data_IF_862201767674
#
_entry.id   IF_862201767674
#
_cell.length_a   1.000
_cell.length_b   1.000
_cell.length_c   1.000
_cell.angle_alpha   90.00
_cell.angle_beta   90.00
_cell.angle_gamma   90.00
#
_symmetry.space_group_name_H-M   'P 1'
#
loop_
_entity.id
_entity.type
_entity.pdbx_description
1 polymer ?
#
# COMPACT_ATOMS: atom_id res chain seq x y z
N UNK A 1 -3.13 20.22 -40.11
CA UNK A 1 -4.00 19.57 -39.55
C UNK A 1 -3.22 18.24 -38.21
N UNK A 2 -2.52 18.64 -37.75
CA UNK A 2 -1.69 17.76 -36.44
C UNK A 2 -2.24 17.89 -35.31
N UNK A 3 -2.95 16.88 -34.76
CA UNK A 3 -3.91 16.93 -33.28
C UNK A 3 -3.05 16.69 -32.05
N UNK A 4 -2.35 17.13 -31.17
CA UNK A 4 -1.79 17.24 -30.08
C UNK A 4 -2.81 16.62 -29.22
N UNK A 5 -2.58 15.30 -29.04
CA UNK A 5 -3.59 15.04 -28.03
C UNK A 5 -3.20 15.48 -26.34
N UNK A 6 -3.66 16.02 -26.14
CA UNK A 6 -3.93 16.52 -24.38
C UNK A 6 -4.26 15.60 -23.58
N UNK A 7 -3.59 14.54 -23.50
CA UNK A 7 -3.94 13.63 -22.19
C UNK A 7 -3.01 13.13 -21.31
N UNK A 8 -2.71 14.55 -20.35
CA UNK A 8 -1.62 14.34 -19.42
C UNK A 8 -2.37 13.90 -17.73
N UNK A 9 -1.99 12.37 -18.18
CA UNK A 9 -1.91 11.31 -16.84
C UNK A 9 -0.45 11.09 -17.30
N UNK A 10 0.40 11.20 -16.23
CA UNK A 10 1.78 10.97 -16.29
C UNK A 10 2.40 9.25 -16.66
N UNK A 11 3.21 8.97 -17.45
CA UNK A 11 3.12 7.30 -17.19
C UNK A 11 3.31 6.34 -15.58
N UNK A 12 3.68 7.51 -15.16
CA UNK A 12 3.96 7.29 -13.41
C UNK A 12 2.36 6.97 -12.87
N UNK A 13 1.13 7.72 -13.25
CA UNK A 13 -0.26 7.69 -12.46
C UNK A 13 -0.56 5.99 -13.62
N UNK A 14 -0.22 5.51 -14.05
CA UNK A 14 -0.81 4.34 -14.41
C UNK A 14 0.09 2.99 -14.08
N UNK A 15 1.11 3.13 -13.89
CA UNK A 15 2.66 2.10 -14.15
C UNK A 15 3.14 1.90 -12.72
N UNK A 16 3.30 3.22 -11.97
CA UNK A 16 3.94 3.45 -10.68
C UNK A 16 3.93 2.28 -9.90
N UNK A 17 1.99 1.59 -9.22
CA UNK A 17 1.79 0.91 -7.90
C UNK A 17 1.84 -0.53 -8.62
N UNK A 18 1.38 -0.63 -9.70
CA UNK A 18 1.81 -2.18 -10.65
C UNK A 18 3.48 -2.51 -10.28
N UNK A 19 4.17 -1.55 -11.10
CA UNK A 19 5.28 -1.80 -11.23
C UNK A 19 6.33 -2.39 -9.73
N UNK A 20 5.84 -1.31 -8.73
CA UNK A 20 6.20 -1.43 -7.51
C UNK A 20 5.84 -2.50 -6.42
N UNK A 21 4.24 -3.27 -7.01
CA UNK A 21 3.87 -4.46 -6.89
C UNK A 21 4.76 -5.95 -7.19
N UNK A 22 5.01 -5.69 -8.71
CA UNK A 22 5.93 -6.70 -8.88
C UNK A 22 7.61 -7.27 -8.94
N UNK A 23 8.00 -6.05 -8.12
CA UNK A 23 9.12 -5.75 -7.58
C UNK A 23 9.66 -6.13 -5.78
N UNK A 24 8.10 -5.49 -5.48
CA UNK A 24 7.95 -6.14 -3.67
C UNK A 24 7.89 -7.77 -4.04
N UNK A 25 7.25 -8.18 -5.31
CA UNK A 25 7.10 -9.44 -5.16
C UNK A 25 8.20 -10.34 -5.69
N UNK A 26 9.61 -9.74 -5.68
CA UNK A 26 10.97 -10.48 -6.22
C UNK A 26 11.37 -9.64 -7.46
N UNK A 27 10.52 -9.54 -8.26
CA UNK A 27 10.94 -9.41 -9.60
C UNK A 27 12.38 -8.37 -9.91
N UNK A 28 12.94 -8.54 -10.73
CA UNK A 28 14.29 -7.42 -11.08
C UNK A 28 13.41 -6.42 -11.87
N UNK A 29 14.24 -5.30 -12.16
CA UNK A 29 13.64 -3.83 -12.77
C UNK A 29 13.90 -4.46 -13.88
N UNK A 30 14.78 -5.09 -14.44
CA UNK A 30 15.10 -5.96 -16.14
C UNK A 30 14.01 -6.26 -16.79
N UNK A 31 13.73 -7.52 -15.45
CA UNK A 31 12.63 -8.41 -16.22
C UNK A 31 11.28 -6.92 -15.70
N UNK A 32 10.85 -6.38 -15.06
CA UNK A 32 9.54 -5.67 -15.51
C UNK A 32 9.75 -4.69 -16.40
N UNK A 33 10.69 -4.14 -17.12
CA UNK A 33 10.84 -3.44 -18.29
C UNK A 33 10.41 -4.35 -19.75
N UNK A 34 10.90 -5.74 -19.50
CA UNK A 34 10.43 -6.33 -20.73
C UNK A 34 9.06 -6.44 -20.76
N UNK A 35 7.94 -6.33 -19.52
CA UNK A 35 6.90 -6.07 -19.52
C UNK A 35 6.02 -4.63 -19.81
N UNK A 36 6.49 -4.12 -19.05
CA UNK A 36 5.60 -2.54 -19.29
C UNK A 36 6.62 -1.70 -19.78
N UNK A 37 6.23 -0.50 -20.90
CA UNK A 37 6.44 0.59 -21.78
C UNK A 37 7.01 1.40 -21.28
N UNK A 38 8.02 1.53 -20.27
CA UNK A 38 8.29 2.15 -19.10
C UNK A 38 10.24 1.82 -18.70
N UNK A 39 11.14 2.96 -19.37
CA UNK A 39 12.44 2.50 -19.44
C UNK A 39 13.27 2.21 -18.52
N UNK A 40 14.37 1.29 -18.25
CA UNK A 40 15.35 1.40 -16.94
C UNK A 40 15.32 2.35 -15.85
N UNK A 41 15.80 3.30 -16.79
CA UNK A 41 16.36 4.84 -16.25
C UNK A 41 15.27 5.38 -15.22
N UNK A 42 13.78 4.85 -16.15
CA UNK A 42 12.41 5.59 -15.19
C UNK A 42 12.19 4.83 -14.45
N UNK A 43 12.05 3.31 -14.11
CA UNK A 43 12.14 2.43 -13.67
C UNK A 43 13.00 2.29 -12.12
N UNK A 44 14.54 2.82 -12.21
CA UNK A 44 15.26 3.02 -11.50
C UNK A 44 15.43 4.29 -10.57
N UNK A 45 14.99 5.34 -11.27
CA UNK A 45 14.78 6.62 -10.34
C UNK A 45 13.42 6.32 -9.70
N UNK A 46 12.07 5.67 -10.04
CA UNK A 46 11.08 5.88 -9.23
C UNK A 46 10.85 4.84 -7.87
N UNK A 47 12.30 3.67 -8.30
CA UNK A 47 12.88 3.00 -7.37
C UNK A 47 13.32 3.00 -6.04
N UNK A 48 14.41 4.30 -6.23
CA UNK A 48 15.09 5.15 -5.32
C UNK A 48 13.95 6.23 -4.47
N UNK A 49 13.12 6.87 -5.42
CA UNK A 49 12.07 7.86 -5.41
C UNK A 49 11.24 7.10 -4.30
N UNK A 50 10.51 5.83 -4.34
CA UNK A 50 9.84 5.30 -3.85
C UNK A 50 10.29 4.57 -2.62
N UNK A 51 11.40 4.39 -2.69
CA UNK A 51 12.46 3.73 -1.38
C UNK A 51 12.10 2.22 -1.48
N UNK A 52 11.72 1.90 -2.45
CA UNK A 52 11.18 0.14 -2.89
C UNK A 52 12.55 -0.82 -1.93
N UNK A 53 13.03 -0.73 -1.91
CA UNK A 53 14.07 -1.48 -0.99
C UNK A 53 14.07 -1.41 0.65
N UNK A 54 13.87 -0.46 1.35
CA UNK A 54 13.31 -0.38 2.01
C UNK A 54 11.66 -0.96 2.27
N UNK A 55 10.89 -1.20 1.55
CA UNK A 55 9.22 -1.26 1.17
C UNK A 55 9.90 -2.89 1.21
N UNK A 56 10.42 -3.16 0.75
CA UNK A 56 10.77 -4.84 0.27
C UNK A 56 11.29 -5.67 1.64
N UNK A 57 11.87 -4.99 2.13
CA UNK A 57 12.52 -5.40 3.63
C UNK A 57 11.59 -5.32 4.53
N UNK A 58 10.49 -4.14 4.73
CA UNK A 58 9.55 -4.32 5.84
C UNK A 58 8.36 -5.13 5.46
N UNK A 59 8.15 -5.72 4.16
CA UNK A 59 7.01 -6.53 3.18
C UNK A 59 7.93 -7.83 4.66
N UNK A 60 8.70 -8.42 5.48
CA UNK A 60 8.19 -9.52 6.00
C UNK A 60 7.81 -9.28 7.28
N UNK A 61 7.35 -7.82 7.68
CA UNK A 61 7.33 -7.23 9.15
C UNK A 61 5.82 -6.83 9.16
N UNK A 62 5.52 -6.25 7.82
CA UNK A 62 4.27 -5.05 7.63
C UNK A 62 3.44 -5.88 6.92
N UNK A 63 1.97 -5.66 7.23
CA UNK A 63 0.30 -6.53 6.40
C UNK A 63 0.22 -5.75 5.35
N UNK A 64 0.75 -4.15 5.16
CA UNK A 64 0.47 -3.69 4.40
C UNK A 64 1.64 -3.84 3.05
N UNK A 65 2.46 -3.67 3.48
CA UNK A 65 3.55 -4.32 2.38
C UNK A 65 3.83 -5.31 1.72
N UNK A 66 3.31 -6.37 2.81
CA UNK A 66 2.89 -7.65 2.57
C UNK A 66 1.62 -7.79 1.36
N UNK A 67 0.54 -7.49 1.46
CA UNK A 67 -0.56 -6.91 0.89
C UNK A 67 0.07 -6.73 -0.77
N UNK A 68 0.78 -5.60 -0.70
CA UNK A 68 1.03 -5.08 -1.92
C UNK A 68 1.98 -6.15 -2.88
N UNK A 69 2.96 -6.79 -1.90
CA UNK A 69 3.53 -7.80 -2.69
C UNK A 69 2.95 -9.00 -3.25
N UNK A 70 1.67 -9.51 -2.44
CA UNK A 70 0.76 -10.41 -2.93
C UNK A 70 0.15 -9.96 -3.62
N UNK A 71 -0.08 -9.03 -4.10
CA UNK A 71 -0.79 -8.33 -5.29
C UNK A 71 -0.22 -8.44 -6.60
N UNK A 72 1.20 -8.41 -6.45
CA UNK A 72 2.39 -8.77 -7.69
C UNK A 72 2.20 -10.06 -8.28
N UNK A 73 2.41 -10.76 -7.12
CA UNK A 73 2.24 -12.38 -7.17
C UNK A 73 0.95 -13.13 -7.86
N UNK A 74 -0.11 -12.22 -7.53
CA UNK A 74 -1.33 -12.41 -7.97
C UNK A 74 -1.25 -12.34 -9.60
N UNK A 75 -1.23 -11.28 -9.77
CA UNK A 75 -0.85 -10.75 -11.18
C UNK A 75 0.06 -11.26 -11.97
N UNK A 76 1.17 -11.66 -11.55
CA UNK A 76 2.07 -12.68 -12.59
C UNK A 76 1.26 -13.78 -12.58
N UNK A 77 0.63 -14.49 -11.57
CA UNK A 77 0.46 -15.75 -11.70
C UNK A 77 -0.70 -16.07 -12.52
N UNK A 78 -1.99 -14.81 -12.51
CA UNK A 78 -2.99 -14.52 -13.60
C UNK A 78 -3.15 -14.33 -14.51
N UNK A 79 -1.49 -13.62 -15.18
CA UNK A 79 -1.00 -13.19 -16.37
C UNK A 79 -0.37 -14.57 -17.17
N UNK A 80 -0.12 -15.03 -16.36
CA UNK A 80 0.47 -17.12 -16.81
C UNK A 80 -0.41 -18.08 -16.99
N UNK A 81 -1.32 -18.26 -16.31
CA UNK A 81 -2.50 -18.83 -16.30
C UNK A 81 -3.14 -18.22 -17.63
N UNK A 82 -3.93 -17.10 -17.95
CA UNK A 82 -4.52 -16.47 -19.23
C UNK A 82 -3.93 -16.74 -20.08
N UNK A 83 -2.48 -16.69 -20.21
CA UNK A 83 -1.60 -17.30 -21.01
C UNK A 83 -1.72 -18.21 -21.81
N UNK A 84 -2.03 -19.38 -21.08
CA UNK A 84 -2.17 -21.03 -21.68
C UNK A 84 -3.66 -20.99 -21.96
N UNK A 85 -4.95 -20.36 -21.74
CA UNK A 85 -6.02 -20.27 -22.60
C UNK A 85 -6.94 -21.30 -21.34
N UNK A 86 -6.10 -22.51 -20.76
CA UNK A 86 -6.78 -23.40 -19.82
C UNK A 86 -6.80 -22.95 -18.88
N UNK A 87 -7.64 -22.77 -17.48
CA UNK A 87 -7.25 -22.53 -16.36
C UNK A 87 -7.53 -23.88 -15.06
N UNK A 88 -6.70 -24.69 -14.81
CA UNK A 88 -6.91 -25.86 -14.16
C UNK A 88 -7.41 -25.53 -12.43
N UNK A 89 -7.91 -26.46 -11.95
CA UNK A 89 -8.61 -26.54 -10.64
C UNK A 89 -7.61 -25.90 -9.97
N UNK A 90 -6.67 -26.38 -9.69
CA UNK A 90 -4.89 -26.07 -8.80
C UNK A 90 -4.93 -25.04 -9.10
N UNK A 91 -4.55 -24.13 -10.18
CA UNK A 91 -3.95 -22.94 -10.28
C UNK A 91 -5.20 -21.99 -10.10
N UNK A 92 -7.07 -22.10 -10.04
CA UNK A 92 -7.46 -21.25 -9.49
C UNK A 92 -7.63 -21.29 -7.71
N UNK A 93 -7.28 -22.53 -7.33
CA UNK A 93 -6.98 -22.96 -6.01
C UNK A 93 -6.21 -21.33 -5.26
N UNK A 94 -5.35 -22.01 -6.10
CA UNK A 94 -3.74 -20.67 -5.08
C UNK A 94 -3.98 -19.31 -5.32
N UNK A 95 -4.64 -18.65 -7.01
CA UNK A 95 -5.23 -17.83 -6.96
C UNK A 95 -6.24 -17.13 -5.85
N UNK A 96 -7.18 -18.05 -5.71
CA UNK A 96 -8.46 -17.89 -4.33
C UNK A 96 -7.86 -17.50 -3.37
N UNK A 97 -6.63 -18.65 -2.89
CA UNK A 97 -6.07 -18.15 -1.59
C UNK A 97 -5.36 -17.30 -1.91
N UNK A 98 -4.18 -16.60 -2.54
CA UNK A 98 -3.77 -15.25 -2.32
C UNK A 98 -4.55 -13.93 -2.59
N UNK A 99 -6.05 -14.06 -3.01
CA UNK A 99 -7.41 -13.17 -3.20
C UNK A 99 -7.45 -13.15 -1.36
N UNK A 100 -7.39 -14.29 -0.78
CA UNK A 100 -8.10 -14.46 0.23
C UNK A 100 -7.26 -13.55 1.18
N UNK A 101 -6.35 -13.76 1.32
CA UNK A 101 -4.77 -13.15 1.76
C UNK A 101 -4.67 -11.79 1.86
N UNK A 102 -4.89 -11.57 0.57
CA UNK A 102 -4.84 -9.96 0.07
C UNK A 102 -5.82 -8.99 0.88
N UNK A 103 -7.56 -9.77 1.05
CA UNK A 103 -8.71 -9.33 1.93
C UNK A 103 -8.39 -9.21 3.19
N UNK A 104 -7.72 -10.21 3.81
CA UNK A 104 -7.85 -10.47 5.28
C UNK A 104 -6.32 -9.24 5.52
N UNK A 105 -5.53 -9.19 4.78
CA UNK A 105 -4.44 -7.98 4.88
C UNK A 105 -4.84 -6.70 5.29
N UNK A 106 -5.69 -6.19 3.59
CA UNK A 106 -6.62 -5.57 3.81
C UNK A 106 -7.66 -4.57 4.79
N UNK A 107 -8.11 -5.99 5.20
CA UNK A 107 -8.73 -5.89 6.57
C UNK A 107 -8.11 -6.19 7.82
N UNK A 108 -7.15 -6.14 8.05
CA UNK A 108 -6.91 -6.14 8.94
C UNK A 108 -6.01 -4.98 9.63
N UNK A 109 -6.11 -3.79 8.57
CA UNK A 109 -6.22 -2.18 9.04
C UNK A 109 -7.24 -2.07 10.26
N UNK A 110 -8.58 -2.61 10.46
CA UNK A 110 -9.67 -2.38 10.67
C UNK A 110 -9.05 -2.68 12.59
N UNK A 111 -8.60 -3.72 12.61
CA UNK A 111 -7.83 -4.65 14.09
C UNK A 111 -7.56 -3.47 14.27
N UNK A 112 -6.27 -2.63 13.32
CA UNK A 112 -5.34 -1.82 14.11
C UNK A 112 -5.89 -0.07 14.09
N UNK A 113 -7.51 -0.07 13.52
CA UNK A 113 -7.85 1.13 14.33
C UNK A 113 -8.79 0.90 15.12
N UNK A 114 -8.86 0.01 15.48
CA UNK A 114 -9.59 -0.85 16.84
C UNK A 114 -8.77 -0.42 17.61
N UNK A 115 -7.58 -1.15 17.52
CA UNK A 115 -6.59 -1.31 18.57
C UNK A 115 -5.87 0.57 18.71
N UNK A 116 -5.80 1.04 18.13
CA UNK A 116 -5.35 2.71 18.10
C UNK A 116 -6.25 3.31 18.67
N UNK A 117 -7.44 3.46 18.62
CA UNK A 117 -8.71 4.04 18.95
C UNK A 117 -8.99 3.47 20.55
N UNK A 118 -8.65 2.49 21.05
CA UNK A 118 -8.69 1.90 22.39
C UNK A 118 -7.48 2.14 23.50
N UNK A 119 -6.26 2.11 22.54
CA UNK A 119 -4.93 2.72 23.34
C UNK A 119 -5.27 3.95 23.52
N UNK A 120 -5.80 4.95 22.78
CA UNK A 120 -5.57 6.47 22.50
C UNK A 120 -7.12 7.04 23.60
N UNK A 121 -8.06 6.22 23.77
CA UNK A 121 -8.77 6.12 24.83
C UNK A 121 -8.54 6.10 26.03
N UNK A 122 -7.59 4.95 26.46
CA UNK A 122 -7.09 4.90 27.84
C UNK A 122 -6.30 5.92 27.84
N UNK A 123 -5.24 6.28 26.79
CA UNK A 123 -4.40 7.46 27.06
C UNK A 123 -5.05 8.84 27.49
N UNK A 124 -5.95 9.05 26.83
CA UNK A 124 -7.18 10.02 27.19
C UNK A 124 -7.39 10.13 28.78
N UNK A 125 -7.49 9.14 29.09
CA UNK A 125 -8.42 8.84 30.86
C UNK A 125 -7.11 8.60 31.73
N UNK A 126 -5.91 8.35 31.23
CA UNK A 126 -4.24 8.54 31.91
C UNK A 126 -3.61 10.29 32.03
N UNK A 127 -4.18 10.97 30.73
CA UNK A 127 -3.70 12.12 31.16
C UNK A 127 -4.49 13.01 31.82
N UNK A 128 -6.11 12.68 31.72
CA UNK A 128 -7.04 13.05 32.49
C UNK A 128 -6.67 13.04 33.92
N UNK A 129 -6.33 12.08 34.51
CA UNK A 129 -6.15 11.52 35.58
C UNK A 129 -4.70 11.95 36.53
N UNK A 130 -3.66 12.38 35.53
CA UNK A 130 -2.32 13.01 35.63
C UNK A 130 -2.18 14.32 36.00
N UNK A 131 -3.30 14.94 34.95
CA UNK A 131 -2.99 16.25 34.82
C UNK A 131 -3.94 17.27 35.40
N UNK A 132 -3.34 17.78 36.27
CA UNK A 132 -4.35 19.17 37.16
C UNK A 132 -4.76 20.26 36.48
N UNK A 133 -3.78 20.12 35.54
CA UNK A 133 -3.84 21.65 35.13
C UNK A 133 -5.02 21.62 33.64
N UNK A 134 -6.07 22.70 33.97
CA UNK A 134 -7.40 22.44 32.99
C UNK A 134 -6.69 22.82 31.82
N UNK A 135 -5.60 23.69 31.23
CA UNK A 135 -5.37 24.99 29.81
C UNK A 135 -4.37 23.53 29.39
N UNK A 136 -3.39 22.73 30.82
CA UNK A 136 -2.94 21.75 29.59
C UNK A 136 -3.47 20.70 29.24
N UNK A 137 -4.43 20.29 29.71
CA UNK A 137 -5.65 18.82 29.20
C UNK A 137 -6.31 19.36 28.24
N UNK A 138 -6.54 21.17 28.55
CA UNK A 138 -7.00 21.41 26.36
C UNK A 138 -5.88 21.60 25.36
N UNK A 139 -4.80 21.81 25.99
CA UNK A 139 -3.88 21.92 25.02
C UNK A 139 -3.58 20.47 24.01
N UNK A 140 -3.74 19.28 25.15
CA UNK A 140 -3.53 17.77 24.42
C UNK A 140 -4.63 17.34 23.61
N UNK A 141 -5.88 17.63 24.35
CA UNK A 141 -6.73 17.64 23.59
C UNK A 141 -7.04 17.94 22.21
N UNK A 142 -6.32 19.21 22.16
CA UNK A 142 -6.09 19.82 20.86
C UNK A 142 -4.84 19.04 19.45
N UNK A 143 -3.93 18.88 20.58
CA UNK A 143 -2.99 18.03 19.49
C UNK A 143 -3.73 16.30 19.11
N UNK A 144 -4.46 15.70 19.85
CA UNK A 144 -5.01 14.83 19.88
C UNK A 144 -5.79 14.64 18.45
N UNK A 145 -6.72 16.04 18.29
CA UNK A 145 -7.78 16.07 18.01
C UNK A 145 -7.16 16.15 16.11
N UNK A 146 -6.25 17.28 16.14
CA UNK A 146 -4.96 17.71 14.83
C UNK A 146 -4.18 16.46 14.44
N UNK A 147 -4.01 15.42 15.36
CA UNK A 147 -2.95 14.29 14.80
C UNK A 147 -4.48 13.70 14.42
N UNK A 148 -5.77 13.15 14.84
CA UNK A 148 -6.42 12.32 14.14
C UNK A 148 -7.07 13.18 12.92
N UNK A 149 -6.95 14.48 12.87
CA UNK A 149 -7.26 14.90 11.33
C UNK A 149 -6.41 15.06 10.50
N UNK A 150 -5.17 14.70 10.75
CA UNK A 150 -4.07 14.42 9.70
C UNK A 150 -4.17 12.92 9.52
N UNK A 151 -4.07 12.27 10.23
CA UNK A 151 -4.28 10.79 9.34
C UNK A 151 -5.57 10.50 9.33
N UNK A 152 -6.51 11.20 8.96
CA UNK A 152 -7.63 11.07 8.30
C UNK A 152 -7.67 11.36 6.77
N UNK A 153 -6.92 12.89 6.71
CA UNK A 153 -6.30 13.42 5.45
C UNK A 153 -5.13 12.28 4.39
N UNK A 154 -4.23 11.78 5.04
CA UNK A 154 -2.98 10.76 4.66
C UNK A 154 -4.23 9.85 4.23
N UNK A 155 -5.40 9.10 4.54
CA UNK A 155 -6.22 7.80 4.18
C UNK A 155 -7.19 8.45 3.16
N UNK A 156 -7.79 9.55 3.33
CA UNK A 156 -8.60 9.74 1.62
C UNK A 156 -7.81 10.13 0.54
N UNK A 157 -6.34 10.97 0.92
CA UNK A 157 -5.55 11.35 -0.23
C UNK A 157 -5.54 9.80 -0.95
N UNK A 158 -5.35 8.93 -1.03
CA UNK A 158 -5.09 7.65 -1.68
C UNK A 158 -6.13 6.57 -1.92
N UNK A 159 -7.07 7.06 -2.02
CA UNK A 159 -8.44 6.96 -2.88
C UNK A 159 -8.72 7.10 -4.88
#
# INVERSE_FOLDING_TARGET
MTQHYKTGRSKREFYFEEVQSLYLAGKSLEEIQEVFPVSLTTLKRWHKEGRWEDKKRQALVSPRWLGEALKGVLREKTGRVLAKGDVKPQELDELTKLVTLIDRLSNSGWDLRAAALEVMDRFSEFVRSWVKDPEEIKRFSLWMQEFFRILEEDDDGRG
#
